data_IF_803268432095
#
_entry.id   IF_803268432095
#
_cell.length_a   1.000
_cell.length_b   1.000
_cell.length_c   1.000
_cell.angle_alpha   90.00
_cell.angle_beta   90.00
_cell.angle_gamma   90.00
#
_symmetry.space_group_name_H-M   'P 1'
#
loop_
_entity.id
_entity.type
_entity.pdbx_description
1 polymer ?
#
# COMPACT_ATOMS: atom_id res chain seq x y z
N UNK A 1 -15.76 -50.16 -24.54
CA UNK A 1 -16.90 -49.00 -24.32
C UNK A 1 -16.88 -48.30 -23.13
N UNK A 2 -15.78 -47.02 -22.82
CA UNK A 2 -15.51 -46.04 -22.23
C UNK A 2 -16.79 -45.19 -21.97
N UNK A 3 -17.25 -44.96 -20.87
CA UNK A 3 -18.30 -43.90 -20.88
C UNK A 3 -17.59 -42.23 -20.89
N UNK A 4 -17.27 -41.67 -21.63
CA UNK A 4 -16.76 -40.55 -21.46
C UNK A 4 -17.44 -39.51 -20.48
N UNK A 5 -17.39 -39.37 -19.35
CA UNK A 5 -17.87 -38.70 -19.01
C UNK A 5 -18.12 -37.23 -19.22
N UNK A 6 -19.07 -36.64 -19.65
CA UNK A 6 -19.94 -35.11 -20.25
C UNK A 6 -19.49 -34.42 -19.36
N UNK A 7 -18.73 -33.81 -18.97
CA UNK A 7 -18.90 -32.42 -18.17
C UNK A 7 -19.51 -31.48 -18.88
N UNK A 8 -20.75 -31.28 -17.67
CA UNK A 8 -21.97 -30.57 -18.27
C UNK A 8 -21.45 -28.92 -17.44
N UNK A 9 -22.18 -28.30 -18.41
CA UNK A 9 -21.86 -26.29 -18.37
C UNK A 9 -22.21 -26.48 -16.87
N UNK A 10 -22.59 -26.99 -16.20
CA UNK A 10 -23.33 -26.65 -14.50
C UNK A 10 -21.78 -26.55 -13.85
N UNK A 11 -20.81 -27.29 -14.21
CA UNK A 11 -20.27 -27.45 -13.65
C UNK A 11 -18.66 -26.18 -13.26
N UNK A 12 -18.89 -25.37 -14.41
CA UNK A 12 -18.48 -24.35 -14.28
C UNK A 12 -18.74 -23.60 -12.92
N UNK A 13 -18.35 -23.68 -11.96
CA UNK A 13 -17.52 -22.56 -10.91
C UNK A 13 -17.62 -21.39 -10.88
N UNK A 14 -18.14 -20.28 -10.65
CA UNK A 14 -18.26 -19.08 -11.13
C UNK A 14 -16.60 -18.55 -10.71
N UNK A 15 -16.11 -17.67 -11.44
CA UNK A 15 -14.89 -17.75 -12.28
C UNK A 15 -14.65 -16.66 -10.42
N UNK A 16 -13.93 -16.77 -10.03
CA UNK A 16 -14.15 -16.10 -8.36
C UNK A 16 -12.71 -15.92 -8.58
N UNK A 17 -12.79 -14.52 -9.02
CA UNK A 17 -11.78 -13.63 -8.42
C UNK A 17 -11.19 -12.76 -9.80
N UNK A 18 -11.92 -12.49 -10.58
CA UNK A 18 -11.08 -11.28 -11.69
C UNK A 18 -10.90 -10.19 -10.68
N UNK A 19 -9.54 -9.57 -11.11
CA UNK A 19 -8.69 -8.62 -10.40
C UNK A 19 -9.19 -7.40 -10.24
N UNK A 20 -9.20 -6.89 -9.34
CA UNK A 20 -9.80 -5.32 -9.42
C UNK A 20 -8.99 -4.36 -10.53
N UNK A 21 -10.05 -3.81 -10.94
CA UNK A 21 -9.70 -3.00 -12.23
C UNK A 21 -9.39 -1.99 -11.52
N UNK A 22 -8.25 -0.90 -11.58
CA UNK A 22 -7.83 0.12 -11.16
C UNK A 22 -7.65 1.00 -12.49
N UNK A 23 -8.40 2.16 -12.77
CA UNK A 23 -7.78 2.93 -13.88
C UNK A 23 -7.88 4.03 -13.18
N UNK A 24 -7.03 5.24 -13.98
CA UNK A 24 -7.04 6.47 -13.77
C UNK A 24 -7.85 7.46 -14.86
N UNK A 25 -8.47 8.31 -14.71
CA UNK A 25 -9.30 9.40 -15.39
C UNK A 25 -8.24 9.98 -16.61
N UNK A 26 -8.27 9.92 -17.89
CA UNK A 26 -7.44 10.60 -18.85
C UNK A 26 -6.16 9.66 -19.18
N UNK A 27 -5.81 8.79 -18.66
CA UNK A 27 -4.56 7.38 -18.73
C UNK A 27 -5.39 6.99 -19.52
N UNK A 28 -4.96 6.32 -20.45
CA UNK A 28 -5.05 4.90 -21.50
C UNK A 28 -4.83 3.56 -20.58
N UNK A 29 -5.65 2.54 -20.90
CA UNK A 29 -5.75 1.45 -20.35
C UNK A 29 -5.53 0.64 -21.28
N UNK A 30 -4.53 -0.33 -21.55
CA UNK A 30 -4.33 -1.06 -22.40
C UNK A 30 -4.74 -2.68 -22.82
N UNK A 31 -5.94 -2.52 -21.52
CA UNK A 31 -7.49 -3.55 -21.80
C UNK A 31 -6.49 -4.78 -21.41
N UNK A 32 -7.98 -5.12 -20.34
CA UNK A 32 -8.11 -6.54 -20.12
C UNK A 32 -8.45 -7.80 -21.07
N UNK A 33 -7.77 -8.92 -21.22
CA UNK A 33 -8.22 -9.66 -22.34
C UNK A 33 -8.93 -10.73 -21.05
N UNK A 34 -9.85 -11.13 -21.41
CA UNK A 34 -11.07 -11.37 -20.40
C UNK A 34 -10.96 -13.09 -21.43
N UNK A 35 -10.40 -13.75 -22.77
CA UNK A 35 -9.86 -14.74 -23.15
C UNK A 35 -9.16 -15.40 -21.60
N UNK A 36 -8.26 -14.76 -21.29
CA UNK A 36 -7.59 -15.45 -20.10
C UNK A 36 -8.43 -16.05 -18.81
N UNK A 37 -9.23 -15.53 -18.42
CA UNK A 37 -9.99 -16.01 -17.06
C UNK A 37 -11.16 -16.87 -17.68
N UNK A 38 -11.54 -16.89 -18.42
CA UNK A 38 -12.83 -18.17 -19.27
C UNK A 38 -12.20 -19.89 -20.22
N UNK A 39 -12.72 -21.05 -19.74
CA UNK A 39 -12.05 -21.79 -20.46
C UNK A 39 -13.24 -22.77 -21.35
N UNK A 40 -12.99 -22.27 -22.60
CA UNK A 40 -14.18 -22.25 -24.05
C UNK A 40 -13.42 -24.16 -24.31
N UNK A 41 -13.91 -24.93 -23.82
CA UNK A 41 -13.32 -26.30 -24.46
C UNK A 41 -14.25 -26.74 -26.00
N UNK A 42 -15.28 -26.30 -26.19
CA UNK A 42 -15.97 -26.54 -27.25
C UNK A 42 -15.01 -25.73 -28.58
N UNK A 43 -13.88 -24.92 -28.23
CA UNK A 43 -13.52 -23.89 -29.19
C UNK A 43 -14.37 -23.14 -30.26
N UNK A 44 -15.35 -22.88 -29.98
CA UNK A 44 -16.46 -22.52 -30.53
C UNK A 44 -16.33 -20.42 -30.68
N UNK A 45 -16.67 -20.00 -31.71
CA UNK A 45 -16.13 -18.32 -31.30
C UNK A 45 -17.38 -17.73 -30.06
N UNK A 46 -16.34 -17.48 -28.84
CA UNK A 46 -17.31 -16.64 -28.39
C UNK A 46 -17.23 -15.25 -28.60
N UNK A 47 -18.47 -14.78 -27.87
CA UNK A 47 -18.37 -12.64 -28.04
C UNK A 47 -18.93 -12.51 -26.78
N UNK A 48 -17.99 -11.17 -26.64
CA UNK A 48 -17.90 -10.74 -24.89
C UNK A 48 -18.66 -9.50 -25.43
N UNK A 49 -19.39 -9.03 -23.99
CA UNK A 49 -20.18 -7.98 -23.78
C UNK A 49 -19.85 -7.14 -22.25
N UNK A 50 -19.65 -6.22 -22.47
CA UNK A 50 -19.20 -5.51 -20.40
C UNK A 50 -20.42 -4.73 -20.15
N UNK A 51 -21.37 -4.64 -19.42
CA UNK A 51 -22.22 -3.56 -18.78
C UNK A 51 -22.08 -3.62 -17.25
N UNK A 52 -22.93 -2.79 -16.94
CA UNK A 52 -22.73 -2.22 -15.02
C UNK A 52 -23.26 -3.07 -14.23
N UNK A 53 -23.69 -3.43 -13.21
CA UNK A 53 -24.67 -4.59 -12.09
C UNK A 53 -25.84 -4.11 -12.57
N UNK A 54 -26.27 -2.54 -12.26
CA UNK A 54 -27.41 -2.33 -12.99
C UNK A 54 -28.20 -1.78 -14.22
N UNK A 55 -27.77 -2.67 -15.24
CA UNK A 55 -27.99 -2.72 -16.33
C UNK A 55 -27.60 -1.40 -17.17
N UNK A 56 -26.83 -0.35 -16.98
CA UNK A 56 -26.48 0.45 -17.34
C UNK A 56 -25.27 0.67 -18.35
N UNK A 57 -24.02 1.32 -19.28
CA UNK A 57 -23.09 1.39 -19.92
C UNK A 57 -21.87 1.38 -19.44
N UNK A 58 -20.77 0.51 -19.63
CA UNK A 58 -19.96 0.86 -18.61
C UNK A 58 -19.26 2.62 -18.67
N UNK A 59 -18.56 3.10 -18.33
CA UNK A 59 -17.88 4.34 -18.07
C UNK A 59 -17.43 5.01 -19.37
N UNK A 60 -17.56 6.23 -19.63
CA UNK A 60 -17.69 6.59 -20.92
C UNK A 60 -15.81 7.37 -21.07
N UNK A 61 -15.73 6.50 -21.98
CA UNK A 61 -13.80 6.01 -22.51
C UNK A 61 -13.31 4.69 -22.39
N UNK A 62 -14.29 4.27 -21.74
CA UNK A 62 -14.18 2.30 -21.83
C UNK A 62 -15.06 1.32 -22.41
N UNK A 63 -14.74 0.98 -23.45
CA UNK A 63 -15.54 -0.60 -23.90
C UNK A 63 -14.84 -1.76 -24.05
N UNK A 64 -15.96 -2.84 -24.45
CA UNK A 64 -15.12 -4.38 -24.54
C UNK A 64 -15.43 -4.51 -26.00
N UNK A 65 -14.46 -5.07 -26.79
CA UNK A 65 -14.52 -5.63 -27.71
C UNK A 65 -15.13 -6.73 -27.65
N UNK A 66 -15.94 -7.43 -29.07
CA UNK A 66 -16.17 -8.84 -29.20
C UNK A 66 -14.98 -9.98 -28.93
N UNK A 67 -14.19 -9.68 -29.33
CA UNK A 67 -13.25 -10.83 -28.88
C UNK A 67 -12.36 -10.67 -27.94
N UNK A 68 -13.10 -9.85 -26.53
CA UNK A 68 -12.75 -10.12 -25.48
C UNK A 68 -12.06 -8.90 -24.79
N UNK A 69 -11.60 -7.89 -25.18
CA UNK A 69 -10.82 -7.10 -24.34
C UNK A 69 -11.42 -5.91 -23.78
N UNK A 70 -10.98 -5.79 -22.82
CA UNK A 70 -11.90 -4.88 -22.71
C UNK A 70 -10.65 -3.87 -21.67
N UNK A 71 -11.31 -2.33 -22.68
CA UNK A 71 -10.38 -1.45 -22.17
C UNK A 71 -10.45 0.33 -22.43
N UNK A 72 -9.31 1.11 -22.55
CA UNK A 72 -9.98 2.14 -22.91
C UNK A 72 -9.34 3.63 -22.52
N UNK A 73 -9.80 4.84 -22.26
CA UNK A 73 -9.55 6.00 -21.76
C UNK A 73 -10.23 6.47 -20.74
N UNK A 74 -10.85 6.05 -19.81
CA UNK A 74 -12.06 6.66 -18.92
C UNK A 74 -11.98 8.13 -18.85
N UNK A 75 -12.98 9.30 -19.35
CA UNK A 75 -12.82 10.42 -19.59
C UNK A 75 -12.90 10.87 -18.05
N UNK A 76 -12.80 12.01 -18.12
CA UNK A 76 -12.93 13.17 -16.72
C UNK A 76 -14.28 12.71 -16.32
N UNK A 77 -14.50 12.95 -14.81
CA UNK A 77 -16.11 13.31 -14.21
C UNK A 77 -16.60 11.48 -14.18
N UNK A 78 -15.53 10.48 -14.24
CA UNK A 78 -15.90 9.15 -14.22
C UNK A 78 -15.68 8.36 -13.14
N UNK A 79 -14.16 9.36 -12.43
CA UNK A 79 -14.31 8.93 -11.28
C UNK A 79 -15.24 8.81 -10.40
N UNK A 80 -15.68 7.59 -9.17
CA UNK A 80 -16.34 8.19 -8.17
C UNK A 80 -15.81 7.28 -6.67
N UNK A 81 -16.61 7.82 -5.69
CA UNK A 81 -15.85 7.10 -4.33
C UNK A 81 -16.02 5.60 -4.50
N UNK A 82 -17.23 5.06 -5.10
CA UNK A 82 -17.75 3.51 -5.01
C UNK A 82 -17.14 2.85 -6.18
N UNK A 83 -16.58 1.63 -5.88
CA UNK A 83 -16.54 0.58 -6.69
C UNK A 83 -17.81 0.70 -8.19
N UNK A 84 -16.96 0.65 -9.39
CA UNK A 84 -18.22 0.20 -10.27
C UNK A 84 -17.96 -1.48 -10.49
N UNK A 85 -18.72 -2.38 -10.57
CA UNK A 85 -19.19 -3.33 -10.50
C UNK A 85 -19.09 -3.49 -12.30
N UNK A 86 -18.74 -4.48 -12.61
CA UNK A 86 -18.79 -4.74 -14.17
C UNK A 86 -19.25 -6.54 -14.67
N UNK A 87 -20.03 -5.99 -14.92
CA UNK A 87 -21.01 -7.83 -15.89
C UNK A 87 -20.26 -7.95 -16.54
N UNK A 88 -19.49 -9.02 -17.38
CA UNK A 88 -19.08 -9.77 -18.65
C UNK A 88 -19.52 -10.70 -18.80
N UNK A 89 -20.01 -10.80 -20.11
CA UNK A 89 -21.25 -11.90 -20.72
C UNK A 89 -20.29 -12.76 -21.78
N UNK A 90 -19.82 -13.60 -21.61
CA UNK A 90 -19.45 -14.14 -22.83
C UNK A 90 -20.39 -15.69 -23.26
N UNK A 91 -20.80 -15.48 -24.81
CA UNK A 91 -21.92 -16.00 -25.27
C UNK A 91 -20.64 -16.79 -26.98
N UNK A 92 -21.68 -17.97 -26.60
CA UNK A 92 -21.32 -18.64 -27.87
C UNK A 92 -22.35 -19.27 -28.60
N UNK A 93 -22.67 -19.49 -30.02
CA UNK A 93 -23.83 -20.34 -30.52
C UNK A 93 -24.93 -21.03 -30.27
N UNK A 94 -24.04 -22.15 -29.01
CA UNK A 94 -24.77 -23.94 -28.93
C UNK A 94 -24.62 -23.53 -27.34
N UNK A 95 -24.22 -22.55 -26.72
CA UNK A 95 -24.06 -22.37 -24.89
C UNK A 95 -25.01 -21.37 -24.46
N UNK A 96 -25.53 -21.58 -23.00
CA UNK A 96 -26.25 -20.50 -22.46
C UNK A 96 -25.08 -19.74 -22.20
N UNK A 97 -25.11 -18.24 -21.76
CA UNK A 97 -24.30 -17.33 -21.46
C UNK A 97 -23.47 -17.41 -20.32
N UNK A 98 -22.01 -17.01 -20.17
CA UNK A 98 -21.38 -17.39 -18.51
C UNK A 98 -21.49 -16.24 -18.25
N UNK A 99 -21.88 -15.72 -17.39
CA UNK A 99 -21.89 -14.03 -16.51
C UNK A 99 -20.98 -13.98 -15.53
N UNK A 100 -20.20 -13.25 -15.59
CA UNK A 100 -18.84 -13.04 -14.59
C UNK A 100 -18.78 -11.32 -14.03
N UNK A 101 -18.41 -11.47 -12.64
CA UNK A 101 -17.74 -9.83 -12.09
C UNK A 101 -17.02 -9.68 -11.85
N UNK A 102 -16.48 -8.42 -12.26
CA UNK A 102 -15.39 -7.55 -11.90
C UNK A 102 -15.83 -6.40 -11.00
N UNK A 103 -14.73 -6.14 -10.10
CA UNK A 103 -15.06 -4.67 -9.54
C UNK A 103 -13.89 -3.57 -9.74
N UNK A 104 -14.39 -2.04 -10.45
CA UNK A 104 -13.72 -1.22 -11.19
C UNK A 104 -13.74 -0.15 -10.41
N UNK A 105 -12.55 -0.09 -10.12
CA UNK A 105 -12.57 1.47 -9.28
C UNK A 105 -11.60 2.92 -10.35
N UNK A 106 -12.41 3.73 -10.44
CA UNK A 106 -11.60 4.90 -11.35
C UNK A 106 -11.52 6.25 -10.31
N UNK A 107 -10.06 6.35 -10.38
CA UNK A 107 -9.48 7.67 -9.30
C UNK A 107 -9.21 8.36 -10.49
N UNK A 108 -9.21 9.98 -9.73
CA UNK A 108 -8.63 11.25 -10.37
C UNK A 108 -7.08 11.07 -10.34
N UNK A 109 -6.14 11.84 -11.32
CA UNK A 109 -4.71 11.75 -11.52
C UNK A 109 -4.76 12.39 -10.20
N UNK A 110 -4.80 13.25 -9.06
CA UNK A 110 -4.62 13.35 -8.27
C UNK A 110 -4.77 12.75 -6.78
N UNK A 111 -5.34 11.69 -7.25
CA UNK A 111 -5.39 10.68 -6.35
C UNK A 111 -4.25 9.66 -6.74
N UNK A 112 -4.58 9.54 -8.41
CA UNK A 112 -3.36 8.20 -8.74
C UNK A 112 -1.94 8.31 -8.27
N UNK A 113 -1.42 9.87 -8.27
CA UNK A 113 -0.65 10.53 -8.04
C UNK A 113 -0.06 10.18 -6.08
N UNK A 114 -1.38 10.48 -5.33
CA UNK A 114 -1.25 10.11 -3.74
C UNK A 114 -0.95 8.68 -3.71
N UNK A 115 -1.13 7.37 -4.35
CA UNK A 115 -1.79 6.08 -4.90
C UNK A 115 0.17 5.64 -5.26
N UNK A 116 0.28 6.36 -6.26
CA UNK A 116 1.83 5.32 -6.56
C UNK A 116 3.09 5.71 -5.40
N UNK A 117 2.53 6.02 -4.30
CA UNK A 117 3.64 6.38 -2.73
C UNK A 117 3.53 4.89 -2.45
N UNK A 118 3.25 3.76 -2.88
CA UNK A 118 3.36 2.48 -2.55
C UNK A 118 2.06 1.45 -1.77
N UNK A 119 1.96 0.67 -2.61
CA UNK A 119 0.75 -0.50 -2.39
C UNK A 119 -1.04 -0.21 -2.13
N UNK A 120 -2.05 -0.61 -2.83
CA UNK A 120 -1.89 -1.00 -4.20
C UNK A 120 -3.66 -0.95 -4.39
N UNK A 121 -4.34 -1.11 -5.53
CA UNK A 121 -5.92 -0.91 -5.91
C UNK A 121 -6.95 -2.02 -4.80
N UNK A 122 -6.08 -2.97 -4.37
CA UNK A 122 -7.20 -3.76 -3.75
C UNK A 122 -7.14 -3.06 -2.23
N UNK A 123 -6.17 -2.58 -1.60
CA UNK A 123 -6.35 -1.86 -0.25
C UNK A 123 -7.01 -0.18 -0.61
N UNK A 124 -7.57 0.46 -1.79
CA UNK A 124 -8.60 1.10 -1.72
C UNK A 124 -9.97 0.58 -1.75
N UNK A 125 -10.35 -0.54 -2.39
CA UNK A 125 -11.24 -1.47 -2.22
C UNK A 125 -11.81 -2.01 -0.90
N UNK A 126 -10.51 -2.48 -0.13
CA UNK A 126 -10.81 -3.08 1.16
C UNK A 126 -10.69 -2.09 2.38
N UNK A 127 -10.26 -0.83 1.72
CA UNK A 127 -10.72 0.59 3.12
C UNK A 127 -11.47 1.57 2.59
N UNK A 128 -12.65 1.45 1.80
CA UNK A 128 -13.23 2.11 1.76
C UNK A 128 -14.83 2.26 2.05
N UNK A 129 -14.78 0.91 3.01
CA UNK A 129 -16.40 0.71 3.06
C UNK A 129 -16.10 1.43 4.47
N UNK A 130 -14.76 1.27 5.39
CA UNK A 130 -14.01 1.68 6.53
C UNK A 130 -13.95 3.41 6.57
N UNK A 131 -13.11 3.33 5.25
CA UNK A 131 -13.27 5.27 5.54
C UNK A 131 -14.26 6.07 4.90
N UNK A 132 -15.61 5.35 4.17
CA UNK A 132 -16.71 5.70 4.37
C UNK A 132 -17.72 6.21 5.83
N UNK A 133 -17.41 5.02 6.74
CA UNK A 133 -17.64 4.75 8.12
C UNK A 133 -17.07 5.60 8.84
N UNK A 134 -16.12 5.91 8.66
CA UNK A 134 -14.67 6.73 9.53
C UNK A 134 -16.02 8.21 9.27
N UNK A 135 -15.82 8.40 8.18
CA UNK A 135 -16.11 10.00 7.84
C UNK A 135 -17.99 10.29 8.54
N UNK A 136 -18.56 9.26 8.31
CA UNK A 136 -19.88 9.66 8.65
C UNK A 136 -19.89 9.41 10.23
N UNK A 137 -19.14 8.87 10.79
CA UNK A 137 -18.55 8.89 12.43
C UNK A 137 -18.13 10.34 12.88
N UNK A 138 -16.84 10.48 11.91
CA UNK A 138 -16.42 12.14 12.29
C UNK A 138 -17.17 12.95 12.29
N UNK A 139 -18.28 12.70 11.15
CA UNK A 139 -19.15 14.05 10.79
C UNK A 139 -20.34 13.53 11.53
N UNK A 140 -20.78 12.74 12.50
CA UNK A 140 -21.69 12.65 13.27
C UNK A 140 -23.12 12.48 12.18
N UNK A 141 -23.13 11.10 11.04
CA UNK A 141 -24.24 11.38 10.06
C UNK A 141 -25.13 10.13 10.86
N UNK A 142 -24.61 9.46 11.62
CA UNK A 142 -24.59 7.95 11.63
C UNK A 142 -26.35 8.50 13.19
N UNK A 143 -27.17 7.65 13.19
CA UNK A 143 -27.73 7.45 14.61
C UNK A 143 -26.86 6.21 15.59
N UNK A 144 -27.49 6.48 16.59
CA UNK A 144 -26.66 5.51 17.96
C UNK A 144 -26.68 4.29 17.75
N UNK A 145 -28.08 4.21 16.92
CA UNK A 145 -28.34 2.55 16.96
C UNK A 145 -27.45 1.82 15.72
N UNK A 146 -27.17 2.76 14.59
CA UNK A 146 -26.47 2.25 13.68
C UNK A 146 -25.18 2.12 14.13
N UNK A 147 -24.20 3.49 14.56
CA UNK A 147 -23.27 3.53 15.51
C UNK A 147 -22.69 2.19 16.09
N UNK A 148 -23.82 1.44 16.81
CA UNK A 148 -23.72 0.56 17.43
C UNK A 148 -23.45 -0.51 16.93
N UNK A 149 -24.53 -1.19 15.97
CA UNK A 149 -24.01 -2.30 15.15
C UNK A 149 -23.25 -1.84 14.18
N UNK A 150 -22.64 -1.36 13.82
CA UNK A 150 -21.07 -0.87 13.25
C UNK A 150 -20.04 -1.15 13.73
N UNK A 151 -19.93 -0.70 15.09
CA UNK A 151 -19.02 -0.68 16.21
C UNK A 151 -19.15 -2.54 16.31
N UNK A 152 -20.26 -2.93 16.53
CA UNK A 152 -20.05 -3.99 16.75
C UNK A 152 -19.74 -5.57 15.22
N UNK A 153 -19.85 -4.79 14.28
CA UNK A 153 -19.12 -5.84 13.19
C UNK A 153 -17.97 -5.28 13.29
N UNK A 154 -17.23 -3.96 13.48
CA UNK A 154 -15.77 -4.05 13.44
C UNK A 154 -15.18 -4.35 14.36
N UNK A 155 -15.27 -4.96 15.70
CA UNK A 155 -15.00 -5.24 16.76
C UNK A 155 -14.98 -7.19 16.90
N UNK A 156 -16.36 -7.74 16.18
CA UNK A 156 -16.37 -9.45 15.76
C UNK A 156 -15.84 -9.59 14.52
N UNK A 157 -15.07 -8.73 13.53
CA UNK A 157 -14.25 -9.28 12.63
C UNK A 157 -13.14 -9.31 12.54
N UNK A 158 -11.96 -10.01 11.89
CA UNK A 158 -10.97 -10.58 12.03
C UNK A 158 -10.16 -9.55 11.94
N UNK A 159 -8.93 -9.46 12.34
CA UNK A 159 -7.53 -8.19 12.29
C UNK A 159 -7.25 -8.26 10.49
N UNK A 160 -7.15 -7.73 10.20
CA UNK A 160 -6.35 -7.59 8.54
C UNK A 160 -5.02 -7.10 8.81
N UNK A 161 -4.04 -8.07 7.66
CA UNK A 161 -2.84 -7.76 7.66
C UNK A 161 -2.69 -6.56 7.61
N UNK A 162 -3.35 -5.59 6.36
CA UNK A 162 -3.07 -3.83 6.19
C UNK A 162 -3.44 -3.14 7.32
N UNK A 163 -4.44 -3.54 8.43
CA UNK A 163 -4.53 -2.74 9.79
C UNK A 163 -3.29 -3.29 10.37
N UNK A 164 -2.78 -3.91 10.66
CA UNK A 164 -1.58 -4.30 11.13
C UNK A 164 -0.28 -3.29 10.69
N UNK A 165 -0.30 -3.94 9.11
CA UNK A 165 0.88 -2.75 8.69
C UNK A 165 0.69 -1.34 8.87
N UNK A 166 -0.71 -0.98 8.48
CA UNK A 166 -0.80 0.65 8.75
C UNK A 166 -0.96 1.04 10.65
N UNK A 167 -1.25 0.39 11.66
CA UNK A 167 -1.00 0.16 13.36
C UNK A 167 1.01 0.15 13.35
N UNK A 168 1.66 -0.39 12.42
CA UNK A 168 2.92 -0.72 12.45
C UNK A 168 3.98 0.38 12.21
N UNK A 169 3.14 1.10 11.18
CA UNK A 169 3.39 2.27 10.16
C UNK A 169 3.35 3.23 10.82
N UNK A 170 2.03 3.14 11.90
CA UNK A 170 2.28 4.74 12.89
C UNK A 170 3.07 4.74 14.20
N UNK A 171 2.68 3.23 14.27
CA UNK A 171 4.34 3.24 15.58
C UNK A 171 5.78 3.92 15.29
N UNK A 172 5.96 3.74 13.60
CA UNK A 172 7.25 4.10 13.32
C UNK A 172 8.43 4.06 14.36
N UNK A 173 8.31 3.17 15.02
CA UNK A 173 9.31 2.92 15.98
C UNK A 173 11.12 2.79 15.46
N UNK A 174 12.09 3.35 15.66
CA UNK A 174 13.81 2.87 15.62
C UNK A 174 14.48 3.20 16.54
N UNK A 175 14.95 1.71 16.90
CA UNK A 175 16.02 1.04 17.78
C UNK A 175 17.14 1.42 17.27
N UNK A 176 18.15 1.83 17.94
CA UNK A 176 19.74 1.67 17.21
C UNK A 176 20.62 0.56 18.28
N UNK A 177 21.01 -0.31 18.07
CA UNK A 177 21.65 -0.56 19.22
C UNK A 177 23.28 -0.73 18.85
N UNK A 178 24.01 -0.61 20.33
CA UNK A 178 25.24 -0.46 20.01
C UNK A 178 25.88 -1.73 20.59
N UNK A 179 26.39 -2.69 19.17
CA UNK A 179 26.26 -4.39 19.08
C UNK A 179 27.69 -4.70 19.92
N UNK A 180 28.45 -3.66 19.71
CA UNK A 180 29.89 -3.97 21.04
C UNK A 180 29.63 -3.78 22.16
N UNK A 181 28.38 -3.10 22.88
CA UNK A 181 28.50 -3.32 24.26
C UNK A 181 27.54 -4.10 24.75
N UNK A 182 27.96 -4.98 24.87
CA UNK A 182 27.77 -5.76 26.18
C UNK A 182 26.15 -6.08 27.30
N UNK A 183 26.27 -4.79 27.87
CA UNK A 183 25.61 -4.36 28.81
C UNK A 183 24.38 -4.41 28.82
N UNK A 184 23.62 -4.67 30.05
CA UNK A 184 22.01 -4.40 29.83
C UNK A 184 21.86 -3.17 29.85
N UNK A 185 20.70 -2.60 28.68
CA UNK A 185 19.66 -1.25 28.51
C UNK A 185 19.68 -1.07 30.44
N UNK A 186 20.08 0.30 30.34
CA UNK A 186 19.80 1.29 31.72
C UNK A 186 18.11 1.94 31.54
N UNK A 187 17.79 2.29 32.80
CA UNK A 187 16.74 3.15 32.17
C UNK A 187 16.95 4.30 31.12
N UNK A 188 16.22 4.34 30.39
CA UNK A 188 15.61 5.14 29.54
C UNK A 188 15.89 6.64 29.92
N UNK A 189 16.67 7.56 29.57
CA UNK A 189 16.18 9.16 29.49
C UNK A 189 16.31 9.95 28.15
N UNK A 190 15.02 10.82 28.46
CA UNK A 190 14.61 11.53 27.37
C UNK A 190 15.54 12.17 26.39
N UNK A 191 16.26 11.97 25.31
CA UNK A 191 17.63 12.99 24.41
C UNK A 191 16.98 13.89 23.83
N UNK A 192 17.62 15.07 24.05
CA UNK A 192 17.64 16.05 23.19
C UNK A 192 18.56 16.19 21.87
N UNK A 193 18.10 15.26 21.06
CA UNK A 193 19.42 15.51 20.00
C UNK A 193 18.59 17.04 18.64
N UNK A 194 20.26 17.54 18.43
CA UNK A 194 19.30 18.72 17.45
C UNK A 194 19.14 18.15 15.76
N UNK A 195 17.73 18.88 15.56
CA UNK A 195 17.69 19.01 14.25
C UNK A 195 15.99 17.51 14.27
N UNK A 196 16.21 16.88 15.28
CA UNK A 196 15.59 15.52 15.33
C UNK A 196 13.83 16.31 15.35
N UNK A 197 12.92 15.63 14.91
CA UNK A 197 11.59 16.05 14.54
C UNK A 197 11.10 16.45 16.21
N UNK A 198 10.07 17.50 16.91
CA UNK A 198 9.68 17.57 18.18
C UNK A 198 8.41 16.86 18.46
N UNK A 199 7.90 15.42 17.15
CA UNK A 199 6.60 14.69 17.30
C UNK A 199 7.36 13.25 17.20
N UNK A 200 8.41 13.12 17.55
CA UNK A 200 9.49 12.13 17.94
C UNK A 200 10.09 12.41 19.32
N UNK A 201 10.54 11.63 20.56
CA UNK A 201 11.37 11.52 21.31
C UNK A 201 12.15 10.24 21.05
N UNK A 202 13.33 10.77 21.27
CA UNK A 202 14.53 9.91 21.31
C UNK A 202 14.78 9.56 22.59
N UNK A 203 14.98 8.56 23.28
CA UNK A 203 15.20 7.92 24.71
C UNK A 203 16.79 7.69 24.62
N UNK A 204 17.53 7.37 25.78
CA UNK A 204 18.91 6.45 25.33
C UNK A 204 19.09 5.81 26.70
N UNK A 205 19.02 4.57 26.24
CA UNK A 205 19.46 3.78 27.23
C UNK A 205 20.55 3.05 27.59
N UNK A 206 22.00 3.84 27.17
CA UNK A 206 23.44 3.59 27.21
C UNK A 206 23.56 2.74 25.92
N UNK A 207 23.21 1.32 25.83
CA UNK A 207 23.85 0.70 24.94
C UNK A 207 22.54 0.43 23.54
N UNK A 208 21.47 1.94 23.43
CA UNK A 208 20.54 1.41 22.52
C UNK A 208 19.71 2.99 22.54
N UNK A 209 19.78 3.67 21.57
CA UNK A 209 18.72 5.02 21.08
C UNK A 209 16.99 4.14 20.64
N UNK A 210 16.42 4.62 21.57
CA UNK A 210 14.84 4.68 21.10
C UNK A 210 14.15 5.74 20.59
N UNK A 211 13.64 6.12 19.42
CA UNK A 211 13.14 6.64 18.91
C UNK A 211 11.21 6.09 18.51
N UNK A 212 10.32 6.92 19.50
CA UNK A 212 9.07 6.53 19.23
C UNK A 212 8.18 8.11 18.99
N UNK A 213 7.61 7.99 18.47
CA UNK A 213 6.39 9.10 17.97
C UNK A 213 5.90 9.56 19.27
N UNK A 214 5.66 11.10 19.87
CA UNK A 214 5.16 11.49 20.87
C UNK A 214 3.62 11.32 20.80
N UNK A 215 2.48 10.92 19.55
CA UNK A 215 1.40 10.88 19.90
C UNK A 215 1.17 9.42 18.91
N UNK A 216 0.76 8.82 18.50
CA UNK A 216 0.70 7.90 18.12
C UNK A 216 -0.61 8.07 16.96
N UNK A 217 -1.42 8.76 17.33
CA UNK A 217 -2.86 9.27 16.82
C UNK A 217 -2.13 10.61 15.59
N UNK A 218 -1.66 11.40 16.19
CA UNK A 218 -1.54 12.75 15.61
C UNK A 218 -1.58 12.58 14.22
N UNK A 219 -2.49 12.77 13.58
CA UNK A 219 -2.87 13.49 12.47
C UNK A 219 -2.41 14.45 11.24
N UNK A 220 -1.39 15.21 12.51
CA UNK A 220 -0.59 16.17 12.00
C UNK A 220 1.01 15.56 11.35
N UNK A 221 1.37 14.37 12.09
CA UNK A 221 2.98 13.89 11.80
C UNK A 221 2.52 13.11 10.81
N UNK A 222 3.94 13.21 10.30
CA UNK A 222 4.23 12.99 8.39
C UNK A 222 5.49 12.58 8.67
N UNK A 223 5.77 11.25 7.68
CA UNK A 223 6.68 10.34 7.20
C UNK A 223 8.13 11.16 7.44
N UNK A 224 8.19 12.36 6.35
CA UNK A 224 9.05 13.25 6.83
C UNK A 224 10.09 13.25 8.89
N UNK A 225 8.76 13.31 9.49
CA UNK A 225 8.95 13.79 10.68
C UNK A 225 10.18 12.20 11.30
N UNK A 226 9.74 11.21 10.70
CA UNK A 226 10.42 9.91 11.25
C UNK A 226 11.85 9.93 10.55
N UNK A 227 11.80 10.31 9.42
CA UNK A 227 13.23 10.59 8.95
C UNK A 227 14.02 11.56 9.36
N UNK A 228 13.46 12.65 9.42
CA UNK A 228 14.16 13.55 10.59
C UNK A 228 14.70 12.75 12.19
N UNK A 229 13.92 12.53 12.68
CA UNK A 229 14.23 12.06 13.90
C UNK A 229 15.42 10.38 13.72
N UNK A 230 15.55 9.70 12.83
CA UNK A 230 16.05 8.16 12.11
C UNK A 230 17.38 9.16 12.11
N UNK A 231 17.27 10.71 11.19
CA UNK A 231 18.98 11.33 10.67
C UNK A 231 19.54 11.63 11.97
N UNK A 232 18.85 12.55 12.78
CA UNK A 232 19.26 12.68 13.77
C UNK A 232 19.92 11.83 14.91
N UNK A 233 19.58 10.76 15.11
CA UNK A 233 19.72 9.41 15.92
C UNK A 233 21.14 8.82 15.44
N UNK A 234 21.24 8.97 13.77
CA UNK A 234 22.14 8.28 13.32
C UNK A 234 23.44 9.64 13.92
N UNK A 235 23.23 10.52 13.57
CA UNK A 235 24.08 11.72 13.69
C UNK A 235 25.06 11.26 15.31
N UNK A 236 23.95 11.47 16.06
CA UNK A 236 24.01 11.00 17.58
C UNK A 236 24.94 10.16 17.44
N UNK A 237 25.08 8.70 17.01
CA UNK A 237 25.21 7.28 17.49
C UNK A 237 26.87 8.14 16.88
N UNK A 238 27.00 8.33 15.48
CA UNK A 238 28.34 8.34 14.54
C UNK A 238 28.89 9.82 15.86
N UNK A 239 28.52 10.77 17.00
CA UNK A 239 28.75 11.31 17.77
C UNK A 239 30.06 10.82 18.68
N UNK A 240 28.76 9.26 19.35
CA UNK A 240 29.11 8.65 20.33
C UNK A 240 30.45 7.79 19.76
N UNK A 241 30.63 7.74 18.88
CA UNK A 241 31.70 6.65 18.17
C UNK A 241 30.95 5.26 18.54
N UNK A 242 29.90 4.71 17.97
CA UNK A 242 29.35 3.18 18.10
C UNK A 242 30.34 2.72 16.87
N UNK A 243 30.50 1.89 16.64
CA UNK A 243 31.04 1.16 15.56
C UNK A 243 30.60 -0.17 14.64
N UNK A 244 30.01 -1.28 15.51
CA UNK A 244 29.50 -1.99 14.99
C UNK A 244 27.57 -1.88 15.71
N UNK A 245 26.87 -1.10 14.41
CA UNK A 245 25.29 -1.01 15.37
C UNK A 245 24.20 -2.13 14.36
N UNK A 246 23.04 -1.94 15.48
CA UNK A 246 21.96 -3.04 14.21
C UNK A 246 20.58 -2.10 14.96
N UNK A 247 19.82 -2.15 13.87
CA UNK A 247 18.46 -0.90 13.96
C UNK A 247 17.31 -2.42 13.81
N UNK A 248 16.42 -1.75 14.77
CA UNK A 248 15.22 -2.92 15.17
C UNK A 248 13.93 -1.51 15.00
N UNK A 249 13.17 -1.67 13.99
CA UNK A 249 12.04 -0.88 13.93
C UNK A 249 11.13 -1.18 12.88
N UNK A 250 10.29 -0.41 12.09
CA UNK A 250 9.48 -0.25 11.25
C UNK A 250 10.60 -0.21 10.08
N UNK A 251 10.79 -0.81 8.93
CA UNK A 251 11.37 -1.18 7.86
C UNK A 251 11.69 -0.03 7.26
N UNK A 252 10.95 0.03 6.38
CA UNK A 252 10.09 0.90 4.89
C UNK A 252 10.29 2.30 5.44
N UNK A 253 10.04 2.70 7.18
CA UNK A 253 9.84 3.84 7.03
C UNK A 253 10.72 4.76 8.33
N UNK A 254 11.61 3.88 9.04
CA UNK A 254 12.39 4.58 9.34
C UNK A 254 14.13 4.32 9.62
N UNK A 255 14.06 2.59 9.64
CA UNK A 255 15.22 1.99 9.20
C UNK A 255 16.18 2.47 8.14
N UNK A 256 15.66 2.09 6.92
CA UNK A 256 15.92 2.75 5.62
C UNK A 256 16.65 4.31 5.64
N UNK A 257 15.59 5.47 6.02
CA UNK A 257 16.44 6.59 5.91
C UNK A 257 17.32 6.35 6.71
N UNK A 258 17.51 5.80 7.98
CA UNK A 258 19.03 5.95 9.20
C UNK A 258 20.16 5.10 8.78
N UNK A 259 19.70 3.82 7.76
CA UNK A 259 21.07 3.37 7.16
C UNK A 259 21.33 4.24 5.77
N UNK A 260 20.61 5.04 4.80
CA UNK A 260 21.08 6.30 4.13
C UNK A 260 22.03 7.18 4.56
N UNK A 261 21.59 6.83 6.08
CA UNK A 261 22.21 8.41 6.59
C UNK A 261 23.98 7.60 6.67
N UNK A 262 23.65 6.56 7.69
CA UNK A 262 25.38 6.13 7.80
C UNK A 262 25.67 5.78 6.36
N UNK A 263 25.76 5.57 5.55
CA UNK A 263 26.26 5.41 4.26
C UNK A 263 26.64 6.65 3.78
N UNK A 264 25.53 7.69 3.95
CA UNK A 264 26.21 9.85 3.18
C UNK A 264 27.24 9.70 4.31
N UNK A 265 27.25 9.43 5.65
CA UNK A 265 28.04 9.92 6.91
C UNK A 265 29.73 8.91 6.67
N UNK A 266 29.62 7.90 6.40
CA UNK A 266 30.76 6.97 6.04
C UNK A 266 31.51 7.59 5.24
N UNK A 267 30.48 8.02 3.68
CA UNK A 267 31.26 8.60 2.65
C UNK A 267 32.26 9.77 2.87
N UNK A 268 31.85 10.36 3.74
CA UNK A 268 32.70 11.98 4.06
C UNK A 268 34.35 10.88 4.42
N UNK A 269 35.44 11.97 3.76
CA UNK A 269 36.34 11.21 3.02
C UNK A 269 37.94 11.51 4.39
N UNK A 270 36.95 11.70 6.06
CA UNK A 270 38.10 12.08 7.08
C UNK A 270 37.20 11.44 8.65
N UNK A 271 35.58 10.57 8.20
CA UNK A 271 34.94 10.61 8.96
C UNK A 271 35.23 8.95 9.68
N UNK A 272 34.59 9.15 11.31
CA UNK A 272 34.18 7.70 11.85
C UNK A 272 33.34 6.99 10.72
N UNK A 273 33.77 5.35 10.42
CA UNK A 273 33.31 4.41 9.90
C UNK A 273 32.08 3.72 10.86
N UNK A 274 30.87 3.70 10.52
CA UNK A 274 29.61 2.68 10.93
C UNK A 274 29.54 2.05 10.18
N UNK A 275 29.50 0.10 10.68
CA UNK A 275 28.48 -0.25 10.35
C UNK A 275 27.31 -1.30 10.57
N UNK A 276 26.65 -1.55 9.77
CA UNK A 276 25.16 -1.72 10.39
C UNK A 276 25.33 -3.88 9.94
N UNK A 277 25.09 -4.39 10.84
CA UNK A 277 25.27 -5.38 10.96
C UNK A 277 23.94 -6.13 10.26
N UNK A 278 22.41 -5.92 10.75
CA UNK A 278 21.45 -6.49 10.37
C UNK A 278 20.45 -6.24 9.22
N UNK A 279 21.54 -5.18 8.57
CA UNK A 279 20.73 -5.11 7.43
C UNK A 279 21.81 -5.70 5.82
N UNK A 280 21.84 -6.86 6.10
CA UNK A 280 22.32 -7.07 4.82
C UNK A 280 21.57 -7.06 3.33
N UNK A 281 22.11 -6.72 2.42
CA UNK A 281 21.66 -6.51 1.15
C UNK A 281 20.08 -7.31 0.70
N UNK A 282 19.20 -6.50 0.63
CA UNK A 282 18.38 -7.19 0.59
C UNK A 282 17.80 -6.14 -1.21
N UNK A 283 17.71 -6.45 -2.22
CA UNK A 283 17.59 -5.96 -3.51
C UNK A 283 16.17 -5.17 -3.81
N UNK A 284 15.76 -5.48 -2.39
CA UNK A 284 14.67 -4.63 -1.79
C UNK A 284 14.55 -3.27 -1.69
N UNK A 285 15.77 -2.39 -1.16
CA UNK A 285 16.02 -1.63 -0.49
C UNK A 285 16.72 -0.53 -1.86
N UNK A 286 17.35 -1.13 -3.17
CA UNK A 286 17.99 -0.28 -4.21
C UNK A 286 16.50 0.32 -4.67
N UNK A 287 15.51 -0.92 -4.79
CA UNK A 287 14.07 -0.34 -5.59
C UNK A 287 13.61 1.01 -5.12
N UNK A 288 13.56 0.79 -3.93
CA UNK A 288 12.82 2.33 -2.93
C UNK A 288 14.45 3.43 -3.20
N UNK A 289 15.41 3.35 -3.43
CA UNK A 289 16.16 4.36 -3.55
C UNK A 289 15.88 4.90 -4.90
N UNK A 290 15.81 4.55 -5.72
CA UNK A 290 15.51 4.85 -7.19
C UNK A 290 14.15 5.62 -7.57
N UNK A 291 13.25 5.32 -6.34
CA UNK A 291 12.12 6.28 -6.34
C UNK A 291 12.47 7.63 -5.99
N UNK A 292 13.33 7.67 -4.73
CA UNK A 292 13.37 8.82 -3.81
C UNK A 292 14.87 9.77 -4.73
N UNK A 293 15.25 9.39 -5.51
CA UNK A 293 16.36 9.77 -6.16
C UNK A 293 15.89 10.71 -7.47
N UNK A 294 14.85 10.36 -8.49
CA UNK A 294 13.96 10.70 -9.18
C UNK A 294 13.40 11.93 -8.44
N UNK A 295 13.30 11.85 -7.27
CA UNK A 295 12.36 13.62 -6.50
C UNK A 295 13.65 14.45 -6.24
N UNK A 296 14.46 14.47 -6.46
CA UNK A 296 15.48 15.10 -5.67
C UNK A 296 15.46 16.65 -6.80
N UNK A 297 14.34 17.61 -6.40
CA UNK A 297 14.29 19.08 -6.93
C UNK A 297 15.86 19.30 -6.38
N UNK A 298 16.76 20.38 -7.30
CA UNK A 298 18.06 20.48 -6.50
C UNK A 298 17.54 21.90 -5.79
N UNK A 299 17.63 21.27 -4.55
CA UNK A 299 18.09 22.55 -3.53
C UNK A 299 18.99 23.81 -4.66
N UNK A 300 18.87 24.42 -4.52
CA UNK A 300 19.76 25.65 -5.31
C UNK A 300 19.71 26.60 -4.27
N UNK A 301 21.26 26.63 -3.98
CA UNK A 301 21.93 27.75 -3.31
C UNK A 301 21.40 29.04 -3.64
N UNK A 302 20.93 29.52 -2.72
CA UNK A 302 20.29 31.28 -2.71
C UNK A 302 20.38 31.35 -1.00
#
# INVERSE_FOLDING_TARGET
MADQETISFQDIKRIHNLPVILLVENRSFEGLSLDFFIHNPSGEKTEFTAELLDGSPVPSGLSCSEDGVFGGTPIQGTAKSEPYTVLFIAQSESTWPLVFDAQMVIVTEAEANRLESGEMAAEIVASQPERELWDKISHQQLSEEELQAKRKEIFERPVTRSELNWLAERWATLTIWNVDDVSLPGTGKLLQIPNSSERYRVYDFGVALVAAPNDLFDGKRSFIDAIKAARAMVHEVRNRKWTLIEFTGSTKQIEVPAWIEVQNLNAEKDAYHMEVRNLASHGEYEMFFNQFDEQKHPLTAG
#
